data_IF_786906731380
#
_entry.id   IF_786906731380
#
_cell.length_a   1.000
_cell.length_b   1.000
_cell.length_c   1.000
_cell.angle_alpha   90.00
_cell.angle_beta   90.00
_cell.angle_gamma   90.00
#
_symmetry.space_group_name_H-M   'P 1'
#
loop_
_entity.id
_entity.type
_entity.pdbx_description
1 polymer ?
#
# COMPACT_ATOMS: atom_id res chain seq x y z
N UNK A 1 17.11 -4.30 -4.09
CA UNK A 1 16.15 -5.21 -4.08
C UNK A 1 16.95 -6.14 -5.22
N UNK A 2 16.84 -7.57 -5.16
CA UNK A 2 17.30 -8.54 -6.29
C UNK A 2 16.33 -9.19 -6.59
N UNK A 3 15.27 -8.94 -7.35
CA UNK A 3 14.87 -9.81 -8.03
C UNK A 3 15.28 -11.37 -8.05
N UNK A 4 14.98 -12.22 -7.59
CA UNK A 4 14.99 -13.72 -7.43
C UNK A 4 13.74 -13.92 -9.07
N UNK A 5 14.68 -14.86 -9.62
CA UNK A 5 13.38 -15.03 -11.08
C UNK A 5 12.41 -16.36 -10.54
N UNK A 6 11.57 -15.48 -10.13
CA UNK A 6 10.33 -16.63 -9.70
C UNK A 6 9.88 -17.38 -10.85
N UNK A 7 10.64 -18.30 -11.40
CA UNK A 7 10.68 -19.09 -12.61
C UNK A 7 10.13 -18.11 -13.81
N UNK A 8 10.11 -16.88 -13.93
CA UNK A 8 10.09 -15.90 -15.22
C UNK A 8 11.08 -15.62 -16.06
N UNK A 9 10.70 -14.42 -17.01
CA UNK A 9 12.42 -13.91 -17.49
C UNK A 9 12.35 -12.58 -17.13
N UNK A 10 11.16 -12.35 -16.23
CA UNK A 10 11.58 -10.58 -15.75
C UNK A 10 10.88 -9.50 -17.05
N UNK A 11 9.98 -10.52 -17.90
CA UNK A 11 9.84 -9.64 -18.83
C UNK A 11 8.09 -8.56 -18.46
N UNK A 12 7.57 -8.48 -17.03
CA UNK A 12 6.71 -7.87 -16.96
C UNK A 12 6.39 -8.62 -15.23
N UNK A 13 5.19 -7.63 -14.98
CA UNK A 13 5.57 -7.68 -13.00
C UNK A 13 5.26 -9.05 -12.40
N UNK A 14 5.52 -9.71 -11.64
CA UNK A 14 5.40 -9.99 -10.62
C UNK A 14 3.92 -10.48 -10.02
N UNK A 15 2.97 -11.57 -10.16
CA UNK A 15 1.55 -11.24 -9.44
C UNK A 15 1.56 -10.42 -8.33
N UNK A 16 2.50 -10.39 -7.39
CA UNK A 16 2.66 -10.22 -5.57
C UNK A 16 2.97 -8.83 -6.21
N UNK A 17 3.55 -8.36 -7.25
CA UNK A 17 4.06 -6.82 -7.78
C UNK A 17 2.68 -6.53 -7.80
N UNK A 18 1.99 -7.60 -8.90
CA UNK A 18 0.27 -6.37 -9.25
C UNK A 18 -0.66 -6.49 -8.01
N UNK A 19 -0.74 -7.65 -7.49
CA UNK A 19 -1.18 -6.89 -5.93
C UNK A 19 -0.81 -5.88 -5.24
N UNK A 20 0.29 -5.34 -4.92
CA UNK A 20 0.83 -4.39 -4.73
C UNK A 20 0.16 -2.94 -4.84
N UNK A 21 0.58 -3.39 -6.02
CA UNK A 21 -0.33 -2.17 -7.30
C UNK A 21 -1.92 -2.25 -7.12
N UNK A 22 -2.66 -3.43 -6.94
CA UNK A 22 -3.73 -3.05 -6.87
C UNK A 22 -3.96 -2.89 -5.18
N UNK A 23 -3.32 -3.01 -3.90
CA UNK A 23 -3.42 -2.08 -2.70
C UNK A 23 -3.20 -0.76 -3.16
N UNK A 24 -2.80 -0.09 -3.64
CA UNK A 24 -2.06 1.25 -3.89
C UNK A 24 -3.33 2.08 -4.33
N UNK A 25 -3.87 1.20 -5.71
CA UNK A 25 -5.27 1.61 -6.26
C UNK A 25 -6.21 1.88 -5.50
N UNK A 26 -6.29 1.05 -4.79
CA UNK A 26 -7.42 0.62 -4.26
C UNK A 26 -8.04 1.36 -2.74
N UNK A 27 -6.03 1.70 -2.29
CA UNK A 27 -5.99 2.49 -1.33
C UNK A 27 -6.35 4.32 -1.65
N UNK A 28 -6.01 4.75 -3.29
CA UNK A 28 -6.45 5.79 -3.42
C UNK A 28 -7.84 6.01 -3.76
N UNK A 29 -8.18 5.42 -4.49
CA UNK A 29 -9.97 5.14 -4.74
C UNK A 29 -10.65 5.32 -3.49
N UNK A 30 -10.06 4.27 -2.12
CA UNK A 30 -11.07 4.68 -0.99
C UNK A 30 -10.17 6.03 -0.15
N UNK A 31 -9.59 6.33 -0.70
CA UNK A 31 -9.08 7.41 0.38
C UNK A 31 -9.49 8.74 -0.45
N UNK A 32 -10.46 9.01 -1.58
CA UNK A 32 -10.96 9.82 -2.49
C UNK A 32 -11.89 9.76 -2.27
N UNK A 33 -12.54 8.36 -1.80
CA UNK A 33 -14.24 8.24 -1.38
C UNK A 33 -14.42 9.18 -0.04
N UNK A 34 -13.47 8.63 0.79
CA UNK A 34 -13.37 8.98 1.94
C UNK A 34 -12.99 10.87 2.61
N UNK A 35 -12.40 11.41 1.68
CA UNK A 35 -12.06 12.62 1.57
C UNK A 35 -13.28 13.22 1.28
N UNK A 36 -14.30 12.85 0.52
CA UNK A 36 -14.97 13.48 0.04
C UNK A 36 -16.66 13.68 0.75
N UNK A 37 -16.86 12.68 1.69
CA UNK A 37 -17.83 12.49 2.91
C UNK A 37 -17.01 12.74 4.24
N UNK A 38 -15.97 13.51 4.19
CA UNK A 38 -15.22 14.18 5.98
C UNK A 38 -15.97 15.42 5.81
N UNK A 39 -15.88 15.71 7.15
CA UNK A 39 -16.67 17.54 7.35
C UNK A 39 -15.40 18.32 8.45
N UNK A 40 -14.69 18.99 7.91
CA UNK A 40 -14.39 19.61 6.56
C UNK A 40 -14.19 18.88 5.56
N UNK A 41 -14.86 18.78 4.27
CA UNK A 41 -14.12 17.87 2.69
C UNK A 41 -13.08 18.16 2.50
N UNK A 42 -12.10 17.05 2.97
CA UNK A 42 -10.51 16.78 1.75
C UNK A 42 -11.09 16.81 0.26
N UNK A 43 -10.47 17.46 -0.44
CA UNK A 43 -10.36 17.09 -1.60
C UNK A 43 -8.99 16.85 -2.36
N UNK A 44 -8.84 15.64 -2.74
CA UNK A 44 -7.76 14.72 -3.05
C UNK A 44 -7.37 15.65 -4.52
N UNK A 45 -6.43 15.78 -4.87
CA UNK A 45 -5.78 15.95 -6.32
C UNK A 45 -4.84 14.96 -6.52
N UNK A 46 -3.81 14.43 -6.02
CA UNK A 46 -2.95 13.03 -5.99
C UNK A 46 -2.47 12.54 -4.61
N UNK A 47 -2.47 11.04 -5.00
CA UNK A 47 -1.30 11.03 -4.10
C UNK A 47 -0.37 9.71 -4.77
N UNK A 48 0.62 9.91 -3.95
CA UNK A 48 1.58 9.14 -3.95
C UNK A 48 2.58 8.49 -2.87
N UNK A 49 3.29 7.48 -3.49
CA UNK A 49 3.11 5.99 -2.92
C UNK A 49 4.79 5.29 -3.08
N UNK A 50 5.46 5.74 -1.69
CA UNK A 50 6.83 5.37 -1.86
C UNK A 50 6.55 4.20 -0.72
N UNK A 51 6.19 2.80 -1.11
CA UNK A 51 6.13 1.56 -0.06
C UNK A 51 6.64 0.40 -1.13
N UNK A 52 7.58 -0.24 0.04
CA UNK A 52 8.48 -1.29 -0.25
C UNK A 52 7.19 -2.79 0.55
N UNK A 53 6.89 -4.03 0.01
CA UNK A 53 6.44 -4.98 0.49
C UNK A 53 7.49 -6.20 0.80
N UNK A 54 7.65 -7.09 1.82
CA UNK A 54 8.42 -7.82 2.27
C UNK A 54 7.31 -8.90 2.32
N UNK A 55 8.41 -10.48 1.67
CA UNK A 55 7.92 -11.79 1.58
C UNK A 55 9.21 -12.42 2.29
N UNK A 56 8.86 -13.86 2.69
CA UNK A 56 10.35 -14.66 2.76
C UNK A 56 9.66 -15.93 1.18
N UNK A 57 10.53 -15.47 0.42
CA UNK A 57 10.74 -16.55 -1.14
C UNK A 57 11.07 -18.22 -0.12
N UNK A 58 11.56 -18.61 1.16
CA UNK A 58 11.61 -19.85 1.56
C UNK A 58 9.98 -20.62 1.65
N UNK A 59 8.93 -19.60 1.85
CA UNK A 59 7.80 -19.51 1.81
C UNK A 59 7.48 -20.78 0.52
N UNK A 60 7.58 -20.23 -0.50
CA UNK A 60 7.15 -20.39 -2.00
C UNK A 60 8.34 -21.51 -2.64
N UNK A 61 9.52 -21.90 -2.15
CA UNK A 61 10.64 -22.21 -3.16
C UNK A 61 11.22 -23.24 -2.05
N UNK A 62 10.38 -23.76 -0.91
CA UNK A 62 11.18 -24.92 0.01
C UNK A 62 11.25 -25.88 -1.29
N UNK A 63 12.64 -27.03 -1.00
CA UNK A 63 12.79 -27.88 -1.48
C UNK A 63 14.07 -28.92 -0.39
N UNK A 64 13.54 -29.74 0.05
CA UNK A 64 12.63 -31.05 -0.89
C UNK A 64 11.26 -30.58 -0.48
N UNK A 65 10.62 -31.02 -1.63
CA UNK A 65 8.91 -30.19 -2.06
C UNK A 65 7.87 -30.88 -0.95
N UNK A 66 8.82 -32.36 -0.27
CA UNK A 66 8.14 -33.37 0.62
C UNK A 66 8.23 -32.34 1.91
N UNK A 67 9.23 -31.55 2.18
CA UNK A 67 9.10 -30.96 3.23
C UNK A 67 8.32 -29.85 3.42
N UNK A 68 7.63 -29.23 4.64
CA UNK A 68 6.58 -28.07 4.62
C UNK A 68 7.92 -27.00 4.81
N UNK A 69 6.81 -25.57 3.95
CA UNK A 69 7.62 -24.90 4.11
C UNK A 69 7.82 -24.00 5.96
N UNK A 70 9.47 -23.35 5.81
CA UNK A 70 9.37 -23.35 7.27
C UNK A 70 8.21 -21.86 7.40
N UNK A 71 8.25 -20.74 6.71
CA UNK A 71 6.99 -19.90 6.94
C UNK A 71 6.47 -19.53 5.63
N UNK A 72 4.69 -18.81 6.07
CA UNK A 72 3.80 -18.59 4.88
C UNK A 72 4.58 -18.05 3.61
N UNK A 73 4.11 -18.28 2.61
CA UNK A 73 4.49 -17.59 1.62
C UNK A 73 3.82 -16.45 1.30
N UNK A 74 2.85 -16.06 1.94
CA UNK A 74 2.28 -14.61 2.01
C UNK A 74 3.08 -13.26 1.53
N UNK A 75 2.74 -11.83 1.75
CA UNK A 75 3.16 -10.79 2.27
C UNK A 75 3.10 -10.56 3.66
N UNK A 76 4.52 -10.64 4.02
CA UNK A 76 4.32 -10.62 5.51
C UNK A 76 4.62 -8.86 6.59
N UNK A 77 5.09 -8.04 5.56
CA UNK A 77 4.96 -6.52 5.48
C UNK A 77 5.04 -5.96 4.53
N UNK A 78 4.46 -5.03 4.89
CA UNK A 78 4.17 -3.38 3.59
C UNK A 78 5.09 -2.27 4.56
N UNK A 79 5.66 -1.44 4.47
CA UNK A 79 6.18 -0.54 4.53
C UNK A 79 6.17 1.28 4.16
N UNK A 80 6.45 2.41 4.35
CA UNK A 80 6.68 3.22 4.04
C UNK A 80 6.20 4.73 3.88
N UNK A 81 5.73 5.43 2.94
CA UNK A 81 5.50 6.90 2.44
C UNK A 81 4.21 6.76 1.86
N UNK A 82 2.88 7.16 2.15
CA UNK A 82 1.81 8.12 1.30
C UNK A 82 1.55 9.47 1.62
N UNK A 83 2.17 10.14 0.11
CA UNK A 83 2.39 11.58 0.37
C UNK A 83 0.76 11.80 -0.18
N UNK A 84 0.14 12.52 0.44
CA UNK A 84 -1.53 12.98 -0.17
C UNK A 84 -1.10 14.61 -0.31
N UNK A 85 -1.73 15.22 -1.72
CA UNK A 85 -1.06 16.67 -1.99
C UNK A 85 -3.28 16.76 -2.88
N UNK A 86 -3.60 17.62 -1.55
CA UNK A 86 -4.49 18.56 -1.54
C UNK A 86 -5.33 19.26 -2.99
N UNK A 87 -6.35 19.41 -3.57
CA UNK A 87 -6.62 20.45 -4.33
C UNK A 87 -6.90 21.69 -3.55
N UNK A 88 -6.30 22.68 -4.63
CA UNK A 88 -6.31 23.84 -3.88
C UNK A 88 -5.34 24.48 -3.00
N UNK A 89 -4.98 25.68 -3.07
CA UNK A 89 -4.38 26.06 -1.90
C UNK A 89 -4.72 26.05 -0.57
N UNK A 90 -5.05 24.74 -0.01
CA UNK A 90 -5.31 24.29 1.14
C UNK A 90 -4.42 23.23 1.69
N UNK A 91 -3.54 23.85 2.82
CA UNK A 91 -2.67 22.71 3.67
C UNK A 91 -4.30 21.59 4.35
N UNK A 92 -3.28 20.34 4.12
CA UNK A 92 -3.98 19.44 5.28
C UNK A 92 -3.81 19.78 6.52
N UNK A 93 -4.41 19.79 7.69
CA UNK A 93 -4.33 19.65 8.72
C UNK A 93 -3.84 18.21 9.25
N UNK A 94 -2.94 17.86 10.80
CA UNK A 94 -2.40 16.56 10.84
C UNK A 94 -4.07 15.69 11.25
N UNK A 95 -4.67 16.60 11.68
CA UNK A 95 -6.02 15.81 12.36
C UNK A 95 -7.21 14.99 11.23
N UNK A 96 -6.69 16.37 9.92
CA UNK A 96 -8.00 15.56 8.91
C UNK A 96 -6.99 14.64 8.17
N UNK A 97 -5.66 14.47 7.70
CA UNK A 97 -4.77 13.38 7.46
C UNK A 97 -4.65 12.26 8.06
N UNK A 98 -4.98 12.08 9.73
CA UNK A 98 -5.27 10.86 10.34
C UNK A 98 -6.35 10.68 10.77
N UNK A 99 -7.63 11.81 9.91
CA UNK A 99 -8.81 10.55 9.67
C UNK A 99 -9.46 10.00 8.43
N UNK A 100 -8.58 10.35 7.40
CA UNK A 100 -8.36 10.83 6.26
C UNK A 100 -7.75 8.81 6.15
N UNK A 101 -6.53 8.85 7.03
CA UNK A 101 -5.76 7.66 6.83
C UNK A 101 -6.50 6.58 7.72
N UNK A 102 -6.90 6.79 9.05
CA UNK A 102 -8.12 5.73 9.67
C UNK A 102 -9.09 5.72 8.56
N UNK A 103 -10.08 6.27 8.73
CA UNK A 103 -11.18 6.11 7.71
C UNK A 103 -11.03 5.08 5.93
N UNK A 104 -9.75 5.18 5.50
CA UNK A 104 -9.22 4.78 4.07
C UNK A 104 -8.69 3.06 4.88
N UNK A 105 -8.05 3.62 5.44
CA UNK A 105 -7.60 1.84 5.96
C UNK A 105 -8.32 0.72 6.14
N UNK A 106 -9.97 1.13 7.72
CA UNK A 106 -11.33 0.47 7.66
C UNK A 106 -11.90 0.34 6.48
N UNK A 107 -11.27 1.02 5.56
CA UNK A 107 -12.58 0.49 3.88
C UNK A 107 -11.56 -0.04 3.09
N UNK A 108 -10.42 0.47 2.71
CA UNK A 108 -10.18 -0.59 1.94
C UNK A 108 -10.39 -1.80 1.27
N UNK A 109 -10.56 -2.55 0.42
CA UNK A 109 -10.98 -4.22 0.46
C UNK A 109 -10.08 -4.70 0.44
N UNK A 110 -8.89 -4.16 -0.51
CA UNK A 110 -7.40 -4.98 -0.67
C UNK A 110 -6.42 -4.81 0.58
N UNK A 111 -6.83 -3.64 1.68
CA UNK A 111 -6.14 -3.82 2.78
C UNK A 111 -6.78 -4.64 3.52
N UNK A 112 -7.92 -4.56 3.77
CA UNK A 112 -8.72 -5.60 4.64
C UNK A 112 -8.21 -7.26 4.43
N UNK A 113 -8.04 -7.28 2.99
CA UNK A 113 -7.78 -9.13 2.85
C UNK A 113 -6.32 -8.94 2.50
N UNK A 114 -5.06 -8.29 2.61
CA UNK A 114 -4.06 -8.25 3.16
C UNK A 114 -3.72 -8.06 4.78
N UNK A 115 -4.59 -7.59 5.54
CA UNK A 115 -4.23 -7.46 7.12
C UNK A 115 -5.41 -8.81 7.83
N UNK A 116 -5.90 -9.42 7.30
CA UNK A 116 -6.64 -10.43 8.00
C UNK A 116 -5.91 -11.94 7.67
N UNK A 117 -4.87 -11.60 6.35
CA UNK A 117 -4.24 -12.88 6.03
C UNK A 117 -2.86 -12.21 6.87
N UNK A 118 -2.89 -11.63 7.44
CA UNK A 118 -1.35 -11.18 8.77
C UNK A 118 -0.39 -10.60 8.26
N UNK A 119 -0.76 -10.46 7.05
CA UNK A 119 0.37 -9.27 6.71
C UNK A 119 0.20 -7.79 7.71
N UNK A 120 1.76 -7.43 8.04
CA UNK A 120 1.31 -6.35 8.22
C UNK A 120 1.16 -4.65 7.70
N UNK A 121 0.95 -3.64 7.57
CA UNK A 121 0.80 -2.31 7.14
C UNK A 121 1.26 -1.38 7.88
N UNK A 122 2.33 -0.79 7.54
CA UNK A 122 3.02 0.07 8.27
C UNK A 122 3.39 1.44 7.59
N UNK A 123 2.35 2.50 7.27
CA UNK A 123 2.90 3.28 6.23
C UNK A 123 2.43 4.44 6.86
N UNK A 124 3.24 5.34 6.60
CA UNK A 124 2.78 6.81 7.57
C UNK A 124 2.30 7.46 5.96
N UNK A 125 1.27 8.40 6.34
CA UNK A 125 0.75 9.38 5.85
C UNK A 125 1.32 10.65 6.06
N UNK A 126 1.86 11.59 4.93
CA UNK A 126 1.96 12.50 4.85
C UNK A 126 1.41 13.51 4.39
N UNK A 127 1.24 15.04 4.18
CA UNK A 127 0.83 16.01 3.66
C UNK A 127 1.76 16.46 2.44
N UNK A 128 1.41 16.42 1.03
CA UNK A 128 1.68 17.07 0.13
C UNK A 128 2.10 18.24 -0.31
N UNK A 129 2.57 18.63 -0.96
CA UNK A 129 2.45 20.45 -1.41
C UNK A 129 2.46 20.15 -3.04
N UNK A 130 1.90 20.91 -3.85
CA UNK A 130 1.33 20.66 -5.59
C UNK A 130 2.72 21.79 -5.77
N UNK A 131 4.06 20.76 -6.27
CA UNK A 131 4.91 21.68 -6.67
C UNK A 131 6.69 20.88 -6.07
N UNK A 132 6.43 19.87 -5.17
CA UNK A 132 7.84 19.26 -5.37
C UNK A 132 8.35 17.62 -5.92
N UNK A 133 8.53 17.42 -7.07
CA UNK A 133 8.99 16.23 -7.61
C UNK A 133 11.01 16.62 -7.39
N UNK A 134 10.48 15.51 -5.90
CA UNK A 134 12.30 15.31 -5.23
C UNK A 134 12.32 14.08 -6.30
#
# INVERSE_FOLDING_TARGET
>A
HTLVRAGGTDRAPQPVETLLAALLGCTQATALYVGRHMTPRVLIKSMEFEVTAHRDNRGAVQLPIEDPPPTSPKLQLITGKVRVIPRGNNELSSAQLDTLKEQTEARCPVASMLIESGCEIDVEWVAGEDGVIG
#
